data_IF_652815835330
#
_entry.id   IF_652815835330
#
_cell.length_a   1.000
_cell.length_b   1.000
_cell.length_c   1.000
_cell.angle_alpha   90.00
_cell.angle_beta   90.00
_cell.angle_gamma   90.00
#
_symmetry.space_group_name_H-M   'P 1'
#
loop_
_entity.id
_entity.type
_entity.pdbx_description
1 polymer ?
#
# COMPACT_ATOMS: atom_id res chain seq x y z
N UNK A 1 -7.18 -7.68 -15.67
CA UNK A 1 -7.56 -7.20 -14.61
C UNK A 1 -7.91 -8.60 -13.08
N UNK A 2 -8.80 -9.92 -13.81
CA UNK A 2 -8.72 -10.39 -12.55
C UNK A 2 -7.32 -11.08 -11.89
N UNK A 3 -6.13 -11.38 -12.67
CA UNK A 3 -4.70 -11.72 -12.48
C UNK A 3 -4.15 -11.39 -11.09
N UNK A 4 -4.64 -9.40 -11.02
CA UNK A 4 -3.79 -8.60 -10.01
C UNK A 4 -4.77 -8.41 -8.23
N UNK A 5 -5.99 -9.12 -8.69
CA UNK A 5 -7.04 -9.60 -7.80
C UNK A 5 -6.41 -10.50 -6.83
N UNK A 6 -6.46 -11.70 -7.55
CA UNK A 6 -5.98 -13.06 -7.46
C UNK A 6 -5.08 -13.46 -6.10
N UNK A 7 -3.44 -12.44 -6.78
CA UNK A 7 -2.33 -12.52 -5.88
C UNK A 7 -2.32 -11.96 -4.89
N UNK A 8 -3.84 -10.59 -5.04
CA UNK A 8 -3.81 -9.96 -3.83
C UNK A 8 -4.60 -10.90 -2.01
N UNK A 9 -5.12 -11.75 -2.61
CA UNK A 9 -6.11 -12.44 -2.02
C UNK A 9 -5.26 -13.63 -1.18
N UNK A 10 -4.37 -13.94 -2.27
CA UNK A 10 -3.10 -15.10 -1.48
C UNK A 10 -2.45 -14.91 -0.36
N UNK A 11 -1.93 -13.34 -0.77
CA UNK A 11 -1.12 -13.13 0.42
C UNK A 11 -1.55 -12.67 1.82
N UNK A 12 -3.53 -12.49 1.66
CA UNK A 12 -3.86 -12.02 3.14
C UNK A 12 -3.78 -13.31 3.89
N UNK A 13 -4.07 -14.66 3.68
CA UNK A 13 -4.09 -16.04 3.69
C UNK A 13 -3.34 -16.63 4.98
N UNK A 14 -2.21 -15.85 4.49
CA UNK A 14 -0.83 -16.26 5.13
C UNK A 14 -0.51 -15.79 6.44
N UNK A 15 -0.86 -14.37 7.01
CA UNK A 15 -0.46 -13.39 7.71
C UNK A 15 -1.26 -13.85 9.02
N UNK A 16 -2.25 -14.28 9.11
CA UNK A 16 -3.12 -14.65 10.19
C UNK A 16 -3.23 -15.85 11.24
N UNK A 17 -1.68 -16.07 11.38
CA UNK A 17 -1.05 -16.98 12.49
C UNK A 17 0.47 -17.14 12.66
N UNK A 18 1.06 -16.33 13.46
CA UNK A 18 2.16 -16.47 14.31
C UNK A 18 1.95 -15.67 15.51
N UNK A 19 1.93 -15.81 16.27
CA UNK A 19 2.81 -15.19 17.61
C UNK A 19 3.85 -15.52 17.54
N UNK A 20 4.43 -14.90 17.68
CA UNK A 20 5.99 -14.72 18.49
C UNK A 20 6.62 -13.68 18.92
N UNK A 21 6.48 -13.69 20.23
CA UNK A 21 7.23 -12.40 21.35
C UNK A 21 8.39 -11.88 20.98
N UNK A 22 8.93 -11.63 21.00
CA UNK A 22 10.32 -10.40 20.90
C UNK A 22 10.57 -9.14 20.70
N UNK A 23 11.79 -8.98 21.81
CA UNK A 23 11.70 -7.49 22.43
C UNK A 23 12.55 -6.68 21.54
N UNK A 24 11.98 -5.17 21.90
CA UNK A 24 13.32 -4.10 21.77
C UNK A 24 13.50 -3.58 20.20
N UNK A 25 12.96 -2.56 19.54
CA UNK A 25 13.24 -1.38 19.07
C UNK A 25 12.68 -0.32 19.21
N UNK A 26 13.01 0.81 19.58
CA UNK A 26 12.23 1.78 19.80
C UNK A 26 11.92 2.94 18.82
N UNK A 27 10.73 2.99 18.03
CA UNK A 27 10.03 3.44 17.22
C UNK A 27 10.34 5.07 17.49
N UNK A 28 10.75 5.73 16.69
CA UNK A 28 10.60 7.06 17.00
C UNK A 28 8.68 7.95 16.86
N UNK A 29 8.83 7.92 18.16
CA UNK A 29 7.52 8.53 18.58
C UNK A 29 8.02 9.87 19.28
N UNK A 30 8.12 10.92 18.41
CA UNK A 30 8.42 12.24 19.51
C UNK A 30 7.36 13.31 19.17
N UNK A 31 5.99 13.33 20.34
CA UNK A 31 5.35 14.69 19.67
C UNK A 31 5.38 15.54 19.80
N UNK A 32 5.50 15.90 18.14
CA UNK A 32 5.54 17.21 18.11
C UNK A 32 4.36 18.54 18.65
N UNK A 33 4.63 19.84 19.09
CA UNK A 33 3.93 20.45 19.76
C UNK A 33 2.53 20.60 18.90
N UNK A 34 1.30 20.37 19.62
CA UNK A 34 0.23 20.62 19.00
C UNK A 34 -0.14 22.39 18.92
N UNK A 35 0.08 22.97 17.55
CA UNK A 35 -0.41 24.26 17.50
C UNK A 35 -1.89 23.63 16.95
N UNK A 36 -2.95 24.33 18.18
CA UNK A 36 -3.95 24.46 18.19
C UNK A 36 -4.36 25.89 16.94
N UNK A 37 -4.99 25.25 16.07
CA UNK A 37 -5.65 26.77 15.12
C UNK A 37 -7.18 26.47 14.54
N UNK A 38 -7.56 27.12 14.60
CA UNK A 38 -9.14 27.50 14.86
C UNK A 38 -9.63 26.25 13.99
N UNK A 39 -11.36 26.08 15.11
CA UNK A 39 -12.42 25.36 14.63
C UNK A 39 -12.84 25.87 13.01
N UNK A 40 -12.32 24.92 12.13
CA UNK A 40 -13.20 24.87 10.85
C UNK A 40 -14.26 23.93 10.95
N UNK A 41 -15.64 24.10 11.47
CA UNK A 41 -16.54 23.49 10.47
C UNK A 41 -16.37 22.80 9.63
N UNK A 42 -16.27 21.78 9.96
CA UNK A 42 -16.07 20.69 8.73
C UNK A 42 -17.40 20.15 8.21
N UNK A 43 -17.99 20.80 7.84
CA UNK A 43 -19.27 20.34 6.71
C UNK A 43 -19.30 18.76 6.18
N UNK A 44 -20.21 18.19 7.16
CA UNK A 44 -20.41 16.75 6.76
C UNK A 44 -21.50 16.82 5.99
N UNK A 45 -21.13 16.42 4.41
CA UNK A 45 -22.41 15.70 3.40
C UNK A 45 -23.03 14.86 4.21
N UNK A 46 -24.04 15.03 4.95
CA UNK A 46 -25.57 14.35 5.92
C UNK A 46 -25.76 14.15 3.97
N UNK A 47 -25.58 13.49 3.26
CA UNK A 47 -26.72 12.44 2.46
C UNK A 47 -26.90 10.89 2.41
N UNK A 48 -28.37 11.35 2.54
CA UNK A 48 -28.97 10.09 2.82
C UNK A 48 -28.68 8.59 1.40
N UNK A 49 -27.82 7.63 2.17
CA UNK A 49 -27.67 6.40 1.47
C UNK A 49 -28.76 5.74 1.28
N UNK A 50 -29.61 5.82 0.03
CA UNK A 50 -30.16 4.87 -0.35
C UNK A 50 -29.42 3.95 -1.21
N UNK A 51 -29.70 2.46 -0.76
CA UNK A 51 -28.48 1.39 -0.96
C UNK A 51 -28.47 0.97 -2.01
N UNK A 52 -28.67 1.42 -3.67
CA UNK A 52 -28.55 1.28 -4.61
C UNK A 52 -27.63 2.04 -5.32
N UNK A 53 -27.49 2.93 -4.87
CA UNK A 53 -26.10 3.82 -5.57
C UNK A 53 -24.84 3.70 -4.89
N UNK A 54 -25.07 3.31 -3.41
CA UNK A 54 -23.77 2.91 -2.47
C UNK A 54 -22.30 2.32 -3.48
N UNK A 55 -22.83 1.35 -4.43
CA UNK A 55 -21.99 -0.08 -4.52
C UNK A 55 -21.28 0.73 -6.15
N UNK A 56 -21.88 1.27 -6.85
CA UNK A 56 -21.53 2.49 -7.99
C UNK A 56 -20.57 3.69 -7.43
N UNK A 57 -20.78 4.04 -6.69
CA UNK A 57 -19.73 4.85 -6.09
C UNK A 57 -18.47 4.36 -5.36
N UNK A 58 -18.78 3.53 -4.66
CA UNK A 58 -17.30 2.73 -3.90
C UNK A 58 -16.44 2.43 -5.33
N UNK A 59 -17.14 1.69 -5.74
CA UNK A 59 -16.19 1.38 -7.47
C UNK A 59 -15.67 2.37 -7.60
N UNK A 60 -16.21 3.68 -7.85
CA UNK A 60 -15.58 4.61 -8.76
C UNK A 60 -14.46 5.26 -7.47
N UNK A 61 -14.84 5.40 -6.73
CA UNK A 61 -14.08 6.20 -5.56
C UNK A 61 -12.40 4.87 -5.71
N UNK A 62 -13.36 3.65 -5.47
CA UNK A 62 -11.54 2.84 -5.78
C UNK A 62 -10.98 2.67 -6.77
N UNK A 63 -11.41 3.08 -7.83
CA UNK A 63 -10.91 3.25 -9.15
C UNK A 63 -10.05 4.97 -8.84
N UNK A 64 -10.62 5.51 -8.41
CA UNK A 64 -9.70 6.73 -8.39
C UNK A 64 -8.24 6.85 -7.02
N UNK A 65 -8.36 5.92 -6.42
CA UNK A 65 -7.50 5.54 -5.19
C UNK A 65 -6.92 4.33 -5.78
N UNK A 66 -6.89 3.79 -6.80
CA UNK A 66 -6.01 2.75 -7.26
C UNK A 66 -5.15 3.79 -8.73
N UNK A 67 -5.61 4.29 -9.48
CA UNK A 67 -5.06 5.58 -10.64
C UNK A 67 -3.88 6.31 -9.09
N UNK A 68 -4.59 6.83 -8.21
CA UNK A 68 -3.68 7.73 -7.47
C UNK A 68 -2.49 7.48 -7.41
N UNK A 69 -2.71 5.63 -6.96
CA UNK A 69 -1.79 4.58 -6.53
C UNK A 69 -0.27 4.34 -7.27
N UNK A 70 -1.41 4.21 -8.55
CA UNK A 70 -0.23 3.69 -10.02
C UNK A 70 0.67 4.79 -10.25
N UNK A 71 -0.30 6.26 -10.14
CA UNK A 71 0.85 7.16 -10.56
C UNK A 71 1.57 7.84 -9.08
N UNK A 72 1.66 7.73 -8.44
CA UNK A 72 2.29 7.68 -7.18
C UNK A 72 3.25 6.82 -6.59
N UNK A 73 3.19 5.66 -6.96
CA UNK A 73 3.60 4.77 -5.73
C UNK A 73 5.39 4.64 -5.59
N UNK A 74 5.85 5.18 -6.48
CA UNK A 74 7.59 5.47 -6.37
C UNK A 74 8.01 6.82 -5.75
N UNK A 75 7.09 7.42 -4.94
CA UNK A 75 7.49 8.54 -4.39
C UNK A 75 6.63 8.45 -3.01
N UNK A 76 7.28 9.14 -2.11
CA UNK A 76 6.68 8.87 -0.63
C UNK A 76 5.56 9.41 -0.48
N UNK A 77 4.54 8.80 -0.20
CA UNK A 77 2.90 8.87 -0.23
C UNK A 77 2.05 8.22 1.14
N UNK A 78 1.50 9.07 1.49
CA UNK A 78 1.07 8.75 2.92
C UNK A 78 -0.47 8.44 2.36
N UNK A 79 -1.33 7.58 3.46
CA UNK A 79 -2.55 8.18 3.47
C UNK A 79 -3.35 8.94 3.76
N UNK A 80 -2.64 10.04 4.13
CA UNK A 80 -2.98 11.64 4.76
C UNK A 80 -3.04 12.33 3.22
N UNK A 81 -2.11 11.77 2.30
CA UNK A 81 -1.84 12.86 0.95
C UNK A 81 -2.83 12.36 -0.06
N UNK A 82 -3.52 11.10 0.32
CA UNK A 82 -4.31 10.54 -0.37
C UNK A 82 -5.68 10.62 -0.30
N UNK A 83 -6.05 10.92 1.43
CA UNK A 83 -7.13 11.80 1.71
C UNK A 83 -7.07 12.92 1.73
N UNK A 84 -6.44 14.02 1.52
CA UNK A 84 -6.36 15.26 1.08
C UNK A 84 -6.67 15.48 -0.09
N UNK A 85 -5.91 15.04 -0.91
CA UNK A 85 -6.17 14.95 -2.49
C UNK A 85 -7.64 14.64 -3.27
N UNK A 86 -8.37 13.78 -2.37
CA UNK A 86 -9.74 13.11 -2.70
C UNK A 86 -10.89 14.06 -1.62
N UNK A 87 -10.08 15.07 -0.60
CA UNK A 87 -10.93 16.16 -0.07
C UNK A 87 -11.52 15.55 0.86
N UNK A 88 -11.39 14.54 1.42
CA UNK A 88 -11.31 13.58 3.06
C UNK A 88 -11.19 13.75 3.86
N UNK A 89 -12.08 13.75 5.25
CA UNK A 89 -10.65 13.65 6.22
C UNK A 89 -10.25 12.05 6.32
N UNK A 90 -9.20 11.97 7.28
CA UNK A 90 -8.22 11.03 7.33
C UNK A 90 -9.06 9.97 8.02
N UNK A 91 -9.64 10.15 9.19
CA UNK A 91 -10.62 9.15 9.46
C UNK A 91 -11.44 8.43 8.59
N UNK A 92 -12.09 9.40 7.74
CA UNK A 92 -13.39 8.81 6.63
C UNK A 92 -12.53 8.35 5.50
N UNK A 93 -11.61 8.53 5.35
CA UNK A 93 -10.72 8.22 4.27
C UNK A 93 -10.28 6.84 4.57
N UNK A 94 -9.42 6.41 6.10
CA UNK A 94 -9.51 4.98 6.49
C UNK A 94 -10.30 4.03 6.29
N UNK A 95 -11.67 4.19 6.43
CA UNK A 95 -12.88 3.87 6.66
C UNK A 95 -12.80 3.23 5.05
N UNK A 96 -12.95 4.02 4.68
CA UNK A 96 -13.68 3.63 3.50
C UNK A 96 -12.58 2.84 2.23
N UNK A 97 -11.21 3.57 2.62
CA UNK A 97 -10.00 2.47 2.34
C UNK A 97 -10.07 1.05 2.46
N UNK A 98 -10.35 1.04 3.69
CA UNK A 98 -10.92 -0.73 4.11
C UNK A 98 -12.05 -1.40 3.89
N UNK A 99 -13.11 -0.37 3.46
CA UNK A 99 -14.27 -0.94 2.88
C UNK A 99 -14.16 -1.39 1.21
N UNK A 100 -13.26 -0.40 0.44
CA UNK A 100 -12.72 -0.76 -0.75
C UNK A 100 -11.76 -1.62 -1.07
N UNK A 101 -10.96 -1.82 0.20
CA UNK A 101 -9.73 -2.70 -0.19
C UNK A 101 -9.39 -4.22 0.16
N UNK A 102 -10.33 -4.36 1.70
CA UNK A 102 -10.40 -4.95 2.58
C UNK A 102 -9.17 -5.11 3.73
N UNK A 103 -8.29 -4.02 3.22
CA UNK A 103 -6.90 -3.64 4.23
C UNK A 103 -6.65 -2.78 4.20
N UNK A 104 -5.37 -2.21 4.94
CA UNK A 104 -5.20 -0.32 5.21
C UNK A 104 -4.25 -0.22 3.64
N UNK A 105 -3.87 1.36 3.84
CA UNK A 105 -3.30 1.66 2.56
C UNK A 105 -1.84 1.52 2.63
N UNK A 106 -0.70 0.86 3.91
CA UNK A 106 0.33 0.83 3.62
C UNK A 106 0.72 -0.53 3.55
N UNK A 107 -0.34 -1.25 3.76
CA UNK A 107 -0.66 -3.11 3.37
C UNK A 107 -0.50 -2.60 1.82
N UNK A 108 -1.58 -1.92 1.32
CA UNK A 108 -2.10 -2.07 -0.31
C UNK A 108 -0.95 -1.46 -1.04
N UNK A 109 -0.06 -0.19 -0.59
CA UNK A 109 0.90 0.40 -1.31
C UNK A 109 1.95 -0.66 -1.03
N UNK A 110 2.32 -1.21 -0.05
CA UNK A 110 3.33 -2.30 0.05
C UNK A 110 3.03 -3.48 -0.87
N UNK A 111 2.19 -4.11 -0.79
CA UNK A 111 1.95 -4.91 -2.09
C UNK A 111 2.11 -4.67 -3.63
N UNK A 112 1.68 -3.58 -3.80
CA UNK A 112 1.53 -2.71 -5.27
C UNK A 112 2.85 -2.55 -5.49
N UNK A 113 3.78 -2.08 -4.38
CA UNK A 113 4.94 -1.87 -4.26
C UNK A 113 6.33 -3.40 -4.90
N UNK A 114 5.39 -4.32 -4.05
CA UNK A 114 6.35 -5.59 -4.61
C UNK A 114 5.95 -6.29 -6.22
N UNK A 115 4.82 -5.93 -6.14
CA UNK A 115 4.13 -6.85 -7.70
C UNK A 115 4.92 -5.76 -8.27
N UNK A 116 5.13 -4.93 -8.84
CA UNK A 116 5.91 -4.03 -9.38
C UNK A 116 7.56 -4.20 -9.76
N UNK A 117 8.20 -4.02 -8.47
CA UNK A 117 8.95 -5.02 -8.54
C UNK A 117 9.35 -6.15 -8.57
N UNK A 118 8.80 -7.68 -8.64
CA UNK A 118 8.54 -8.45 -9.52
C UNK A 118 8.48 -8.24 -10.79
N UNK A 119 7.94 -7.83 -11.53
CA UNK A 119 7.93 -7.17 -13.00
C UNK A 119 9.57 -6.60 -13.43
N UNK A 120 9.89 -5.62 -12.54
CA UNK A 120 11.21 -4.80 -13.10
C UNK A 120 12.22 -6.19 -12.85
N UNK A 121 12.57 -6.82 -11.48
CA UNK A 121 13.46 -8.16 -11.69
C UNK A 121 13.33 -9.33 -12.65
N UNK A 122 12.13 -9.29 -13.32
CA UNK A 122 12.45 -10.01 -14.74
C UNK A 122 13.79 -9.38 -15.69
N UNK A 123 14.22 -8.34 -16.11
CA UNK A 123 15.06 -7.35 -16.52
C UNK A 123 16.32 -7.53 -15.92
N UNK A 124 17.36 -8.31 -16.09
CA UNK A 124 18.55 -8.78 -15.59
C UNK A 124 19.41 -7.36 -15.38
N UNK A 125 19.02 -6.48 -16.85
CA UNK A 125 19.85 -5.18 -16.89
C UNK A 125 19.83 -4.29 -15.82
N UNK A 126 18.83 -4.67 -14.88
CA UNK A 126 18.37 -3.74 -14.13
C UNK A 126 19.13 -3.94 -12.52
N UNK A 127 19.70 -3.45 -11.85
CA UNK A 127 20.49 -3.94 -10.93
C UNK A 127 19.21 -4.00 -9.42
N UNK A 128 19.45 -5.08 -8.66
CA UNK A 128 18.18 -5.17 -7.22
C UNK A 128 18.06 -3.64 -6.41
N UNK A 129 18.92 -2.90 -6.73
CA UNK A 129 18.91 -1.51 -5.89
C UNK A 129 18.52 -0.56 -6.60
N UNK A 130 18.84 -0.18 -8.34
CA UNK A 130 18.21 0.35 -9.17
C UNK A 130 16.38 0.14 -8.81
N UNK A 131 15.97 -1.41 -8.94
CA UNK A 131 14.73 -1.57 -8.81
C UNK A 131 13.80 -1.07 -7.23
N UNK A 132 15.13 -1.51 -6.42
CA UNK A 132 14.16 -0.80 -5.19
C UNK A 132 14.09 0.59 -5.44
N UNK A 133 14.74 1.49 -5.50
CA UNK A 133 14.56 2.83 -5.96
C UNK A 133 13.33 3.12 -6.81
N UNK A 134 13.34 2.59 -7.50
CA UNK A 134 12.12 2.58 -8.88
C UNK A 134 10.80 2.72 -8.24
N UNK A 135 10.99 1.51 -7.22
CA UNK A 135 9.29 0.96 -6.54
C UNK A 135 9.58 1.32 -5.74
N UNK A 136 10.29 2.85 -5.45
CA UNK A 136 10.01 3.95 -3.86
C UNK A 136 10.30 3.21 -2.01
N UNK A 137 11.93 2.32 -2.67
CA UNK A 137 12.53 1.95 -1.38
C UNK A 137 13.77 2.52 -1.48
N UNK A 138 14.08 3.36 -0.97
CA UNK A 138 15.45 4.59 -0.81
C UNK A 138 16.59 3.43 -0.33
N UNK A 139 16.20 3.03 0.77
CA UNK A 139 16.87 1.38 1.21
C UNK A 139 16.35 0.31 0.54
N UNK A 140 17.83 -0.42 -0.10
CA UNK A 140 17.69 -1.61 -0.87
C UNK A 140 18.07 -2.76 0.45
N UNK A 141 18.42 -2.35 1.42
CA UNK A 141 17.75 -3.34 2.81
C UNK A 141 16.75 -3.78 3.33
N UNK A 142 16.04 -2.81 3.44
CA UNK A 142 14.79 -2.80 3.49
C UNK A 142 13.72 -3.18 2.89
N UNK A 143 13.98 -2.94 1.58
CA UNK A 143 13.43 -3.46 0.64
C UNK A 143 12.91 -5.10 0.08
N UNK A 144 14.68 -5.38 0.70
CA UNK A 144 14.68 -6.68 0.57
C UNK A 144 14.23 -7.49 1.57
N UNK A 145 14.35 -7.10 2.88
CA UNK A 145 13.48 -7.53 4.08
C UNK A 145 11.96 -7.32 4.01
N UNK A 146 11.29 -6.13 3.39
CA UNK A 146 9.95 -6.12 2.72
C UNK A 146 9.27 -7.10 1.65
N UNK A 147 10.26 -7.55 0.39
CA UNK A 147 10.57 -7.88 -0.32
C UNK A 147 9.93 -9.50 -0.20
N UNK A 148 11.16 -10.45 0.83
CA UNK A 148 11.28 -11.60 1.44
C UNK A 148 9.54 -11.99 2.50
N UNK A 149 9.62 -10.94 3.01
CA UNK A 149 8.20 -11.50 3.97
C UNK A 149 7.15 -11.59 3.14
N UNK A 150 6.55 -10.58 1.86
CA UNK A 150 5.90 -10.69 0.99
C UNK A 150 6.01 -12.22 0.17
N UNK A 151 7.20 -12.34 -0.40
CA UNK A 151 7.19 -13.39 -1.88
C UNK A 151 7.94 -14.40 -0.60
N UNK A 152 8.37 -14.62 0.23
CA UNK A 152 9.24 -16.04 1.07
C UNK A 152 10.56 -16.04 0.60
N UNK A 153 11.11 -15.00 -0.39
CA UNK A 153 12.45 -14.76 -1.11
C UNK A 153 13.12 -13.39 -1.08
N UNK A 154 14.28 -13.16 -1.14
CA UNK A 154 14.79 -11.86 -1.45
C UNK A 154 14.63 -11.64 -2.64
N UNK A 155 14.70 -10.66 -3.47
CA UNK A 155 14.36 -10.19 -4.67
C UNK A 155 15.70 -10.75 -6.31
N UNK A 156 16.90 -11.26 -5.21
CA UNK A 156 18.05 -12.02 -6.18
C UNK A 156 17.29 -13.18 -6.27
N UNK A 157 17.16 -13.83 -5.54
CA UNK A 157 16.66 -15.68 -5.66
C UNK A 157 15.40 -15.12 -6.30
N UNK A 158 14.32 -14.88 -6.18
CA UNK A 158 13.14 -14.26 -6.98
C UNK A 158 13.88 -14.54 -8.58
N UNK A 159 14.26 -13.15 -8.77
CA UNK A 159 15.08 -13.48 -9.73
C UNK A 159 15.68 -14.56 -10.99
N UNK A 160 15.96 -15.38 -9.70
CA UNK A 160 17.00 -16.26 -10.54
C UNK A 160 16.09 -17.84 -10.37
N UNK A 161 14.98 -17.86 -9.63
CA UNK A 161 13.78 -18.87 -9.72
C UNK A 161 12.92 -18.23 -10.96
N UNK A 162 12.64 -17.17 -11.34
CA UNK A 162 12.11 -16.82 -12.80
C UNK A 162 12.89 -17.24 -14.27
N UNK A 163 13.69 -17.41 -13.88
CA UNK A 163 14.73 -17.13 -15.20
C UNK A 163 15.13 -19.18 -15.62
N UNK A 164 14.82 -19.78 -14.40
CA UNK A 164 14.71 -21.31 -14.41
C UNK A 164 13.48 -21.94 -14.85
N UNK A 165 12.64 -20.89 -14.72
CA UNK A 165 10.95 -21.51 -15.52
C UNK A 165 11.14 -21.14 -17.05
N UNK A 166 11.65 -21.18 -18.15
CA UNK A 166 12.27 -20.33 -19.34
C UNK A 166 12.85 -21.17 -20.01
#
# INVERSE_FOLDING_TARGET
MAVMEEAMRLTDKRLAGQDASGPDSPGPDSPGPYITGPDVRAGEPAQDMSRDDGDGRLAQVAETIREYIRNNYMKEISMQDAARMMNYSDAYFCKLFKQCFDQNFTSYLTGFRVNEAKKLLRDRSISVKDVSMQVGYYDSNYFAKVFKRMTGMIPSEYRDSETAQK
#
